data_IF_011893732508
#
_entry.id   IF_011893732508
#
_cell.length_a   1.000
_cell.length_b   1.000
_cell.length_c   1.000
_cell.angle_alpha   90.00
_cell.angle_beta   90.00
_cell.angle_gamma   90.00
#
_symmetry.space_group_name_H-M   'P 1'
#
loop_
_entity.id
_entity.type
_entity.pdbx_description
1 polymer ?
#
# COMPACT_ATOMS: atom_id res chain seq x y z
N UNK A 1 -6.67 -8.80 9.37
CA UNK A 1 -5.42 -8.88 9.57
C UNK A 1 -4.84 -7.44 9.46
N UNK A 2 -3.44 -7.30 10.10
CA UNK A 2 -3.19 -6.13 9.46
C UNK A 2 -2.85 -5.91 8.36
N UNK A 3 -2.79 -4.42 7.47
CA UNK A 3 -2.23 -4.46 6.15
C UNK A 3 -1.09 -4.03 6.34
N UNK A 4 -0.10 -4.12 5.33
CA UNK A 4 1.39 -4.05 5.94
C UNK A 4 1.92 -3.52 4.07
N UNK A 5 2.60 -2.25 4.58
CA UNK A 5 3.06 -1.42 3.30
C UNK A 5 3.95 -2.66 2.33
N UNK A 6 4.66 -3.82 2.63
CA UNK A 6 4.46 -5.05 1.65
C UNK A 6 3.67 -5.41 0.74
N UNK A 7 2.53 -5.86 1.24
CA UNK A 7 0.98 -6.17 0.96
C UNK A 7 0.73 -5.25 -0.22
N UNK A 8 0.35 -4.16 0.10
CA UNK A 8 0.05 -2.99 -0.71
C UNK A 8 1.11 -2.62 -1.56
N UNK A 9 2.64 -3.03 -1.47
CA UNK A 9 3.72 -2.59 -2.82
C UNK A 9 3.61 -3.60 -3.57
N UNK A 10 3.06 -5.38 -3.34
CA UNK A 10 2.76 -6.12 -4.20
C UNK A 10 1.92 -6.22 -4.73
N UNK A 11 0.80 -5.48 -4.25
CA UNK A 11 -0.62 -5.24 -5.08
C UNK A 11 -0.37 -4.01 -5.99
N UNK A 12 0.23 -3.42 -6.11
CA UNK A 12 0.72 -2.18 -6.89
C UNK A 12 2.47 -2.52 -7.49
N UNK A 13 2.79 -3.55 -8.13
CA UNK A 13 3.75 -3.77 -8.72
C UNK A 13 3.54 -3.43 -10.56
N UNK A 14 4.34 -2.63 -10.56
CA UNK A 14 4.67 -2.38 -12.09
C UNK A 14 3.53 -1.18 -11.82
N UNK A 15 2.34 -0.76 -11.16
CA UNK A 15 1.36 0.15 -11.50
C UNK A 15 2.09 1.55 -11.95
N UNK A 16 3.28 1.72 -11.04
CA UNK A 16 3.81 3.03 -11.13
C UNK A 16 4.57 3.16 -12.31
N UNK A 17 4.87 1.95 -13.27
CA UNK A 17 5.69 2.03 -14.61
C UNK A 17 5.20 2.83 -15.51
N UNK A 18 4.25 3.41 -15.70
CA UNK A 18 3.55 4.02 -16.58
C UNK A 18 3.87 5.44 -16.19
N UNK A 19 3.79 5.93 -14.96
CA UNK A 19 4.09 7.41 -13.97
C UNK A 19 3.45 7.34 -12.94
N UNK A 20 3.22 8.87 -12.76
CA UNK A 20 2.42 9.21 -11.97
C UNK A 20 1.06 8.40 -11.51
N UNK A 21 0.17 7.98 -10.59
CA UNK A 21 -0.54 7.73 -9.92
C UNK A 21 -1.98 8.52 -9.83
N UNK A 22 -3.06 8.90 -9.87
CA UNK A 22 -4.20 9.25 -8.93
C UNK A 22 -4.32 8.59 -7.76
N UNK A 23 -5.36 9.33 -6.32
CA UNK A 23 -5.26 8.61 -5.36
C UNK A 23 -6.54 7.39 -6.09
N UNK A 24 -7.62 7.39 -6.81
CA UNK A 24 -8.29 6.46 -7.59
C UNK A 24 -7.93 5.45 -8.28
N UNK A 25 -6.65 5.93 -9.67
CA UNK A 25 -5.92 5.16 -10.03
C UNK A 25 -4.94 3.79 -9.26
N UNK A 26 -4.66 4.41 -8.02
CA UNK A 26 -4.45 3.57 -7.22
C UNK A 26 -4.72 2.62 -6.78
N UNK A 27 -6.08 3.20 -6.50
CA UNK A 27 -7.05 2.07 -5.51
C UNK A 27 -7.39 1.24 -6.63
N UNK A 28 -7.77 1.60 -7.52
CA UNK A 28 -8.57 0.96 -9.11
C UNK A 28 -6.99 -0.41 -9.36
N UNK A 29 -5.67 0.02 -9.21
CA UNK A 29 -4.66 -0.65 -9.29
C UNK A 29 -4.84 -1.99 -8.60
N UNK A 30 -4.94 -1.95 -7.49
CA UNK A 30 -4.70 -2.92 -6.25
C UNK A 30 -5.95 -3.49 -6.41
N UNK A 31 -6.99 -3.29 -6.40
CA UNK A 31 -8.80 -3.89 -7.10
C UNK A 31 -8.57 -4.72 -7.94
N UNK A 32 -7.69 -4.37 -9.22
CA UNK A 32 -7.48 -4.68 -10.27
C UNK A 32 -6.44 -6.77 -10.25
N UNK A 33 -5.32 -5.68 -9.45
CA UNK A 33 -4.62 -7.03 -8.48
C UNK A 33 -5.67 -8.23 -7.38
N UNK A 34 -6.77 -8.10 -7.13
CA UNK A 34 -7.33 -8.35 -6.20
C UNK A 34 -6.48 -8.30 -4.50
N UNK A 35 -6.60 -7.10 -4.35
CA UNK A 35 -6.27 -6.90 -2.82
C UNK A 35 -8.11 -6.56 -2.07
N UNK A 36 -7.44 -7.44 -0.88
CA UNK A 36 -8.37 -7.31 -0.11
C UNK A 36 -9.20 -6.20 0.47
N UNK A 37 -10.19 -6.12 0.70
CA UNK A 37 -11.03 -4.89 1.55
C UNK A 37 -10.26 -4.11 2.15
N UNK A 38 -9.40 -4.60 3.08
CA UNK A 38 -8.63 -3.88 4.16
C UNK A 38 -7.69 -3.09 3.54
N UNK A 39 -6.60 -3.85 1.92
CA UNK A 39 -5.54 -2.96 1.79
C UNK A 39 -6.85 -2.26 0.83
N UNK A 40 -7.89 -1.90 0.14
CA UNK A 40 -8.56 -0.94 -0.07
C UNK A 40 -9.07 0.60 1.01
N UNK A 41 -9.25 -0.09 2.34
CA UNK A 41 -9.78 0.91 3.20
C UNK A 41 -8.21 1.61 3.16
N UNK A 42 -7.26 1.12 3.04
CA UNK A 42 -5.90 1.70 3.66
C UNK A 42 -5.70 3.11 2.94
N UNK A 43 -5.80 1.95 1.56
CA UNK A 43 -5.80 3.10 0.21
C UNK A 43 -6.61 4.58 0.17
N UNK A 44 -7.72 3.95 0.89
CA UNK A 44 -8.77 5.08 0.47
C UNK A 44 -8.72 5.90 1.75
N UNK A 45 -7.79 6.17 2.78
CA UNK A 45 -6.95 6.89 3.47
C UNK A 45 -6.15 8.12 2.97
N UNK A 46 -5.44 7.99 1.68
CA UNK A 46 -4.39 8.75 0.72
C UNK A 46 -5.40 10.11 0.65
N UNK A 47 -4.96 11.43 0.81
CA UNK A 47 -5.19 12.43 0.32
C UNK A 47 -5.36 12.49 -1.25
N UNK A 48 -6.75 13.11 -1.76
CA UNK A 48 -6.60 13.25 -3.21
C UNK A 48 -5.64 14.14 -3.74
N UNK A 49 -5.06 13.65 -4.75
CA UNK A 49 -4.01 13.96 -5.41
C UNK A 49 -3.12 12.85 -6.48
N UNK A 50 -2.16 13.67 -6.49
CA UNK A 50 -1.28 12.28 -7.57
C UNK A 50 0.11 12.24 -6.84
N UNK A 51 -0.04 10.91 -6.84
CA UNK A 51 1.44 10.30 -6.51
C UNK A 51 2.61 9.74 -7.51
N UNK A 52 3.70 10.36 -6.88
CA UNK A 52 4.76 10.14 -8.49
C UNK A 52 5.19 8.68 -8.32
N UNK A 53 5.48 8.08 -6.86
CA UNK A 53 5.82 6.61 -7.28
C UNK A 53 5.12 5.67 -5.45
N UNK A 54 5.30 4.62 -5.29
CA UNK A 54 5.06 4.03 -4.63
C UNK A 54 5.20 4.50 -3.19
N UNK A 55 6.79 5.00 -2.81
CA UNK A 55 7.35 5.69 -1.84
C UNK A 55 6.35 6.82 -1.10
N UNK A 56 5.63 7.69 -1.65
CA UNK A 56 5.10 8.70 -1.35
C UNK A 56 3.43 7.90 -0.75
N UNK A 57 3.35 6.97 -0.82
CA UNK A 57 2.10 6.72 -0.41
C UNK A 57 2.56 6.65 1.53
N UNK A 58 3.39 6.19 1.37
CA UNK A 58 4.52 5.95 3.04
C UNK A 58 4.54 6.88 3.65
N UNK A 59 4.48 8.32 2.92
CA UNK A 59 4.38 9.50 3.52
C UNK A 59 2.93 9.93 4.13
N UNK A 60 1.96 9.32 3.54
CA UNK A 60 0.51 9.69 4.06
C UNK A 60 0.02 8.79 4.88
N UNK A 61 0.44 7.39 4.48
CA UNK A 61 -0.07 6.15 6.05
C UNK A 61 1.18 5.45 6.62
N UNK A 62 2.13 7.07 7.62
CA UNK A 62 2.74 6.14 8.53
C UNK A 62 2.24 4.84 9.90
N UNK A 63 0.75 4.62 9.73
CA UNK A 63 0.81 4.11 10.63
C UNK A 63 0.69 2.69 10.36
N UNK A 64 0.88 2.06 8.84
CA UNK A 64 0.93 0.58 8.04
C UNK A 64 2.03 0.21 8.72
N UNK A 65 2.30 -0.53 9.04
CA UNK A 65 3.86 -1.57 9.48
C UNK A 65 4.51 -2.16 7.77
N UNK A 66 5.71 -1.86 8.04
CA UNK A 66 6.56 -1.98 6.66
C UNK A 66 6.00 -3.93 6.22
N UNK A 67 6.44 -4.39 7.33
CA UNK A 67 5.83 -5.67 7.19
C UNK A 67 4.97 -6.40 8.21
N UNK A 68 4.78 -7.76 7.98
CA UNK A 68 3.57 -8.60 9.14
C UNK A 68 4.99 -9.41 9.66
N UNK A 69 5.59 -8.01 10.89
CA UNK A 69 5.99 -8.90 11.30
C UNK A 69 5.96 -10.75 11.94
N UNK A 70 7.05 -11.66 11.68
CA UNK A 70 7.05 -12.21 12.74
C UNK A 70 7.38 -12.12 14.15
N UNK A 71 6.93 -12.27 15.43
CA UNK A 71 7.28 -11.41 16.67
C UNK A 71 8.68 -13.02 16.93
N UNK A 72 9.85 -13.19 16.36
CA UNK A 72 10.84 -13.90 16.32
C UNK A 72 11.00 -13.54 18.24
N UNK A 73 10.40 -14.59 19.11
CA UNK A 73 10.95 -14.67 20.59
C UNK A 73 12.26 -15.26 20.70
N UNK A 74 13.09 -13.86 20.65
CA UNK A 74 14.65 -14.21 20.98
C UNK A 74 14.23 -14.64 22.90
N UNK A 75 13.92 -15.67 23.10
CA UNK A 75 14.09 -16.11 24.53
C UNK A 75 15.72 -17.14 24.16
N UNK A 76 16.44 -16.40 25.33
CA UNK A 76 17.63 -16.64 25.82
C UNK A 76 18.60 -15.72 26.86
#
# INVERSE_FOLDING_TARGET
MVVTRREIAEHLEGAFGSGPLKRGQVISAAESQGARSDVLSVLGRLPDGFYPHLRSLWDHLPEVPRDAQPHVRRDS
#
